data_IF_645489590877
#
_entry.id   IF_645489590877
#
_cell.length_a   1.000
_cell.length_b   1.000
_cell.length_c   1.000
_cell.angle_alpha   90.00
_cell.angle_beta   90.00
_cell.angle_gamma   90.00
#
_symmetry.space_group_name_H-M   'P 1'
#
loop_
_entity.id
_entity.type
_entity.pdbx_description
1 polymer ?
#
# COMPACT_ATOMS: atom_id res chain seq x y z
N UNK A 1 -42.03 33.78 -50.74
CA UNK A 1 -42.32 32.07 -49.94
C UNK A 1 -41.07 32.35 -48.68
N UNK A 2 -41.31 33.16 -47.20
CA UNK A 2 -40.41 33.24 -46.23
C UNK A 2 -40.59 32.63 -44.80
N UNK A 3 -39.31 31.76 -44.72
CA UNK A 3 -39.75 29.95 -43.68
C UNK A 3 -38.83 30.97 -42.52
N UNK A 4 -39.55 31.44 -41.72
CA UNK A 4 -38.66 31.37 -40.28
C UNK A 4 -38.35 30.13 -39.75
N UNK A 5 -36.91 30.15 -39.14
CA UNK A 5 -36.50 29.21 -38.26
C UNK A 5 -36.57 29.85 -36.83
N UNK A 6 -37.41 29.00 -36.00
CA UNK A 6 -37.08 29.14 -34.51
C UNK A 6 -36.13 27.80 -34.23
N UNK A 7 -35.06 28.79 -33.27
CA UNK A 7 -34.11 28.42 -32.48
C UNK A 7 -34.63 28.07 -31.03
N UNK A 8 -35.16 26.97 -30.30
CA UNK A 8 -35.44 26.49 -29.51
C UNK A 8 -33.69 26.04 -28.42
N UNK A 9 -34.07 27.77 -27.78
CA UNK A 9 -32.76 27.13 -26.48
C UNK A 9 -33.09 26.41 -25.03
N UNK A 10 -32.74 25.57 -25.18
CA UNK A 10 -32.31 24.63 -23.98
C UNK A 10 -31.19 25.25 -22.92
N UNK A 11 -32.01 26.03 -21.57
CA UNK A 11 -31.33 25.78 -20.45
C UNK A 11 -30.15 24.66 -19.91
N UNK A 12 -29.44 24.77 -19.65
CA UNK A 12 -28.56 23.60 -18.51
C UNK A 12 -28.83 24.15 -17.46
N UNK A 13 -29.77 23.89 -16.45
CA UNK A 13 -29.45 24.17 -15.11
C UNK A 13 -28.57 23.18 -14.62
N UNK A 14 -26.99 23.63 -14.49
CA UNK A 14 -26.31 23.34 -13.51
C UNK A 14 -26.40 23.40 -12.51
N UNK A 15 -26.75 22.32 -11.67
CA UNK A 15 -26.89 21.54 -10.02
C UNK A 15 -25.53 21.74 -9.41
N UNK A 16 -25.46 23.11 -8.38
CA UNK A 16 -24.68 23.46 -7.70
C UNK A 16 -24.69 21.67 -6.57
N UNK A 17 -24.03 20.95 -7.21
CA UNK A 17 -23.61 20.35 -5.72
C UNK A 17 -23.05 20.66 -4.41
N UNK A 18 -23.82 19.99 -3.77
CA UNK A 18 -23.11 20.49 -2.19
C UNK A 18 -22.45 20.18 -1.91
N UNK A 19 -21.13 21.14 -1.64
CA UNK A 19 -19.83 20.99 -0.86
C UNK A 19 -20.19 20.53 0.10
N UNK A 20 -19.96 18.99 0.38
CA UNK A 20 -20.28 18.16 1.87
C UNK A 20 -19.22 19.21 2.80
N UNK A 21 -19.25 19.37 4.16
CA UNK A 21 -18.47 20.22 4.77
C UNK A 21 -17.23 19.20 5.07
N UNK A 22 -15.95 19.70 4.83
CA UNK A 22 -14.30 19.42 5.18
C UNK A 22 -14.65 19.00 6.56
N UNK A 23 -14.88 18.23 7.24
CA UNK A 23 -14.44 17.70 8.58
C UNK A 23 -12.53 17.83 8.96
N UNK A 24 -12.27 18.76 9.85
CA UNK A 24 -10.93 18.99 10.00
C UNK A 24 -10.58 17.43 10.40
N UNK A 25 -9.57 17.10 9.64
CA UNK A 25 -8.69 16.07 9.83
C UNK A 25 -8.77 15.46 11.15
N UNK A 26 -9.04 14.30 11.31
CA UNK A 26 -9.05 13.24 12.45
C UNK A 26 -7.99 13.35 13.31
N UNK A 27 -7.84 13.79 14.36
CA UNK A 27 -6.78 14.19 15.56
C UNK A 27 -6.39 12.45 15.70
N UNK A 28 -5.54 12.52 15.29
CA UNK A 28 -4.54 11.03 15.44
C UNK A 28 -3.40 10.62 16.70
N UNK A 29 -3.88 9.72 17.78
CA UNK A 29 -3.49 9.47 18.78
C UNK A 29 -2.23 8.09 18.82
N UNK A 30 -2.23 7.65 17.47
CA UNK A 30 -1.30 6.24 17.89
C UNK A 30 -0.70 5.92 16.23
N UNK A 31 -0.72 4.69 16.09
CA UNK A 31 -0.13 3.61 14.43
C UNK A 31 -0.51 2.63 15.09
N UNK A 32 -1.12 1.76 13.72
CA UNK A 32 -0.94 0.10 13.86
C UNK A 32 -0.03 0.18 12.93
N UNK A 33 1.05 -0.95 12.83
CA UNK A 33 1.53 -1.57 12.20
C UNK A 33 1.54 -2.66 11.49
N UNK A 34 1.00 -2.80 10.43
CA UNK A 34 0.55 -4.01 9.70
C UNK A 34 1.29 -4.69 8.97
N UNK A 35 1.38 -6.24 9.46
CA UNK A 35 3.04 -6.44 8.62
C UNK A 35 3.30 -8.09 8.70
N UNK A 36 4.07 -8.80 8.57
CA UNK A 36 4.37 -9.87 8.68
C UNK A 36 5.94 -10.93 9.33
N UNK A 37 6.44 -11.75 9.38
CA UNK A 37 7.50 -12.18 9.62
C UNK A 37 7.64 -13.83 8.82
N UNK A 38 8.60 -13.72 8.12
CA UNK A 38 8.82 -14.95 7.29
C UNK A 38 8.71 -16.48 7.73
N UNK A 39 8.97 -16.78 9.43
CA UNK A 39 8.71 -17.80 9.79
C UNK A 39 7.32 -17.95 10.46
N UNK A 40 6.20 -17.09 10.45
CA UNK A 40 5.25 -16.93 10.61
C UNK A 40 4.85 -15.94 9.40
N UNK A 41 4.06 -16.12 8.10
CA UNK A 41 3.22 -15.49 6.90
C UNK A 41 2.03 -15.39 6.98
N UNK A 42 1.74 -14.21 7.96
CA UNK A 42 0.20 -14.48 8.48
C UNK A 42 0.25 -13.21 9.24
N UNK A 43 -0.91 -12.13 9.01
CA UNK A 43 -0.81 -10.76 9.44
C UNK A 43 -0.77 -10.09 11.16
N UNK A 44 0.02 -9.83 11.40
CA UNK A 44 0.55 -9.23 12.43
C UNK A 44 0.29 -7.92 12.62
N UNK A 45 -0.31 -7.44 13.61
CA UNK A 45 0.01 -6.23 14.14
C UNK A 45 0.58 -5.96 15.77
N UNK A 46 1.14 -4.75 15.47
CA UNK A 46 1.95 -3.64 16.22
C UNK A 46 1.46 -2.46 16.24
N UNK A 47 1.07 -2.27 17.94
CA UNK A 47 0.25 -0.66 17.92
C UNK A 47 1.50 -0.31 19.02
N UNK A 48 1.31 1.43 18.17
CA UNK A 48 2.00 2.57 18.99
C UNK A 48 1.57 2.71 20.86
N UNK A 49 2.86 2.35 21.51
CA UNK A 49 3.28 3.15 22.53
C UNK A 49 2.47 4.75 22.97
N UNK A 50 1.62 4.75 23.13
CA UNK A 50 0.64 6.33 22.79
C UNK A 50 1.02 6.65 21.69
N UNK A 51 1.29 7.88 21.37
CA UNK A 51 1.45 8.69 19.98
C UNK A 51 3.04 8.63 19.34
N UNK A 52 3.57 7.56 20.41
CA UNK A 52 5.16 7.56 19.90
C UNK A 52 5.30 6.56 18.52
N UNK A 53 5.84 7.69 17.52
CA UNK A 53 6.06 6.97 16.14
C UNK A 53 7.21 5.64 16.09
N UNK A 54 7.65 5.17 17.14
CA UNK A 54 9.16 4.52 17.13
C UNK A 54 8.76 3.29 18.37
N UNK A 55 7.70 3.21 18.49
CA UNK A 55 7.82 2.62 20.33
C UNK A 55 6.41 1.44 19.44
N UNK A 56 6.57 0.07 19.61
CA UNK A 56 5.44 -0.45 19.46
C UNK A 56 5.04 -1.75 19.74
N UNK A 57 3.69 -2.37 20.34
CA UNK A 57 3.91 -3.44 21.01
C UNK A 57 3.09 -4.34 20.02
N UNK A 58 3.72 -5.71 20.16
CA UNK A 58 3.49 -7.07 19.55
C UNK A 58 1.58 -6.96 20.07
N UNK A 59 0.71 -7.27 19.19
CA UNK A 59 -0.73 -7.76 19.73
C UNK A 59 -1.26 -8.70 19.69
N UNK A 60 -2.27 -9.11 20.00
CA UNK A 60 -2.66 -10.31 20.25
C UNK A 60 -2.20 -11.97 21.15
N UNK A 61 -1.22 -11.13 22.67
CA UNK A 61 -0.56 -11.85 22.88
C UNK A 61 0.86 -12.68 22.29
N UNK A 62 1.07 -11.81 21.30
CA UNK A 62 2.43 -11.93 20.70
C UNK A 62 1.73 -13.03 19.19
N UNK A 63 0.90 -13.30 18.80
CA UNK A 63 0.38 -14.33 17.41
C UNK A 63 -0.44 -13.37 16.05
N UNK A 64 -0.18 -13.96 15.29
CA UNK A 64 -0.97 -13.39 14.29
C UNK A 64 -2.38 -12.99 14.24
N UNK A 65 -2.84 -11.66 14.36
CA UNK A 65 -4.47 -11.69 13.49
C UNK A 65 -5.42 -12.32 12.98
N UNK A 66 -4.54 -12.33 11.86
CA UNK A 66 -5.42 -13.09 10.41
C UNK A 66 -4.43 -14.08 10.09
N UNK A 67 -5.17 -15.02 9.78
CA UNK A 67 -4.98 -16.09 8.43
C UNK A 67 -5.46 -16.22 7.46
N UNK A 68 -4.71 -17.21 6.45
CA UNK A 68 -5.36 -17.14 4.87
C UNK A 68 -5.50 -18.94 5.34
N UNK A 69 -6.80 -18.94 4.31
CA UNK A 69 -7.02 -20.58 4.31
C UNK A 69 -7.08 -20.54 2.93
N UNK A 70 -7.19 -19.64 2.42
CA UNK A 70 -7.20 -19.58 0.34
C UNK A 70 -5.57 -19.40 0.07
N UNK A 71 -5.57 -19.86 -1.89
CA UNK A 71 -4.34 -19.15 -2.26
C UNK A 71 -3.49 -20.44 -1.71
N UNK A 72 -2.01 -19.87 -1.76
CA UNK A 72 -0.85 -20.72 -0.80
C UNK A 72 -1.04 -20.72 0.40
N UNK A 73 -2.03 -19.81 1.37
CA UNK A 73 -2.07 -20.00 2.57
C UNK A 73 -1.14 -19.10 3.56
N UNK A 74 -0.15 -18.98 3.06
CA UNK A 74 0.60 -17.80 3.00
C UNK A 74 0.84 -16.40 2.74
N UNK A 75 0.69 -15.31 3.78
CA UNK A 75 0.42 -14.30 3.56
C UNK A 75 2.04 -13.38 3.62
N UNK A 76 2.20 -11.93 2.53
CA UNK A 76 3.66 -10.92 2.91
C UNK A 76 2.89 -9.54 2.48
N UNK A 77 3.63 -8.53 2.56
CA UNK A 77 3.55 -7.17 2.15
C UNK A 77 2.06 -6.74 2.76
N UNK A 78 1.81 -6.83 3.85
CA UNK A 78 0.53 -6.47 4.49
C UNK A 78 0.35 -5.18 4.35
N UNK A 79 -0.62 -4.99 3.76
CA UNK A 79 -1.34 -3.12 4.01
C UNK A 79 -2.71 -3.08 4.25
N UNK A 80 -2.65 -2.07 5.44
CA UNK A 80 -4.08 -2.23 5.80
C UNK A 80 -4.61 -0.65 5.25
N UNK A 81 -5.85 -0.45 4.51
CA UNK A 81 -6.49 0.70 3.90
C UNK A 81 -7.78 1.21 4.15
N UNK A 82 -8.22 2.11 4.04
CA UNK A 82 -9.42 2.50 4.86
C UNK A 82 -10.06 3.99 4.18
N UNK A 83 -11.03 3.97 3.66
CA UNK A 83 -11.88 5.39 3.31
C UNK A 83 -11.89 6.68 4.08
N UNK A 84 -11.89 7.58 3.40
CA UNK A 84 -11.63 8.95 4.91
C UNK A 84 -12.89 9.14 5.79
N UNK A 85 -14.00 8.47 5.18
CA UNK A 85 -15.00 8.40 6.62
C UNK A 85 -14.71 7.94 7.68
N UNK A 86 -13.91 7.04 7.49
CA UNK A 86 -12.71 5.82 8.65
C UNK A 86 -14.24 4.64 8.70
N UNK A 87 -14.97 4.57 7.81
CA UNK A 87 -16.43 3.46 7.94
C UNK A 87 -16.16 1.73 7.29
N UNK A 88 -15.15 1.97 6.84
CA UNK A 88 -14.45 0.57 6.02
C UNK A 88 -13.11 0.55 6.09
N UNK A 89 -12.88 -0.72 6.48
CA UNK A 89 -11.07 -1.10 6.10
C UNK A 89 -10.94 -2.22 5.37
N UNK A 90 -9.93 -2.74 5.18
CA UNK A 90 -9.35 -3.62 4.05
C UNK A 90 -7.77 -3.97 4.35
N UNK A 91 -7.31 -5.38 4.96
CA UNK A 91 -6.00 -5.58 4.88
C UNK A 91 -6.26 -6.63 3.37
N UNK A 92 -4.89 -6.06 2.70
CA UNK A 92 -4.55 -6.83 1.24
C UNK A 92 -3.06 -7.32 1.64
N UNK A 93 -2.82 -8.35 0.83
CA UNK A 93 -1.57 -8.94 0.91
C UNK A 93 -1.35 -10.01 0.20
N UNK A 94 0.24 -9.56 -0.19
CA UNK A 94 0.52 -10.72 -1.47
C UNK A 94 0.22 -12.70 -0.75
N UNK A 95 0.03 -13.19 -1.85
CA UNK A 95 -0.61 -14.20 -1.66
C UNK A 95 0.44 -15.37 -2.27
N UNK A 96 1.62 -15.57 -0.76
CA UNK A 96 2.77 -15.90 -0.67
C UNK A 96 3.04 -16.39 -0.05
N UNK A 97 3.68 -17.97 0.25
CA UNK A 97 4.18 -18.87 1.30
C UNK A 97 5.71 -19.84 1.11
N UNK A 98 6.69 -18.51 1.45
CA UNK A 98 7.93 -19.24 1.66
C UNK A 98 8.11 -19.83 1.99
N UNK A 99 7.22 -20.88 2.91
CA UNK A 99 7.89 -21.58 3.90
C UNK A 99 7.14 -23.47 3.26
N UNK A 100 6.20 -23.10 2.28
CA UNK A 100 5.66 -24.09 1.70
C UNK A 100 6.63 -25.40 1.03
N UNK A 101 6.39 -26.40 1.09
CA UNK A 101 7.10 -27.63 0.63
C UNK A 101 7.29 -27.47 -1.03
N UNK A 102 8.69 -27.59 -1.22
CA UNK A 102 8.68 -27.21 -2.98
C UNK A 102 9.14 -25.45 -3.21
N UNK A 103 8.89 -24.72 -2.62
CA UNK A 103 8.65 -23.21 -2.86
C UNK A 103 10.36 -22.85 -3.58
N UNK A 104 9.95 -22.31 -4.71
CA UNK A 104 11.00 -21.51 -5.42
C UNK A 104 10.60 -19.87 -5.53
N UNK A 105 11.62 -19.90 -6.01
CA UNK A 105 11.79 -17.51 -6.32
C UNK A 105 11.62 -17.61 -7.79
N UNK A 106 12.11 -19.27 -8.46
CA UNK A 106 11.36 -18.84 -10.10
C UNK A 106 10.03 -19.03 -10.40
N UNK A 107 9.91 -20.13 -9.59
CA UNK A 107 8.57 -20.70 -9.87
C UNK A 107 7.33 -19.29 -9.61
N UNK A 108 7.71 -18.48 -7.97
CA UNK A 108 7.01 -17.43 -7.44
C UNK A 108 6.75 -16.14 -8.80
N UNK A 109 8.09 -16.32 -9.32
CA UNK A 109 8.06 -15.06 -10.70
C UNK A 109 7.73 -15.90 -11.35
N UNK A 110 7.41 -16.53 -11.62
CA UNK A 110 6.69 -17.17 -13.16
C UNK A 110 5.67 -17.55 -13.20
N UNK A 111 4.73 -18.44 -12.55
CA UNK A 111 3.41 -19.04 -12.19
C UNK A 111 2.77 -18.95 -10.95
N UNK A 112 3.63 -17.74 -10.51
CA UNK A 112 2.91 -17.08 -8.93
C UNK A 112 1.67 -16.71 -8.91
N UNK A 113 1.12 -16.89 -7.49
CA UNK A 113 -0.46 -15.85 -7.79
C UNK A 113 -0.28 -14.88 -7.94
N UNK A 114 -2.12 -14.75 -9.02
CA UNK A 114 -1.85 -13.22 -9.79
C UNK A 114 -3.17 -12.67 -8.92
N UNK A 115 -2.84 -12.93 -7.57
CA UNK A 115 -4.67 -12.25 -6.87
C UNK A 115 -3.62 -12.13 -5.74
N UNK A 116 -4.44 -11.30 -4.79
CA UNK A 116 -4.23 -11.07 -3.51
C UNK A 116 -5.10 -11.51 -2.81
N UNK A 117 -4.40 -11.65 -1.43
CA UNK A 117 -5.63 -12.14 -0.28
C UNK A 117 -6.17 -11.25 0.63
N UNK A 118 -7.56 -10.82 1.06
CA UNK A 118 -8.55 -9.56 1.37
C UNK A 118 -8.84 -9.98 2.35
N UNK A 119 -8.87 -8.74 3.49
CA UNK A 119 -9.88 -9.24 4.66
C UNK A 119 -11.28 -7.63 4.75
N UNK A 120 -11.89 -8.16 5.02
CA UNK A 120 -13.03 -6.59 5.01
C UNK A 120 -13.07 -6.45 6.71
N UNK A 121 -13.30 -5.09 7.17
CA UNK A 121 -13.96 -4.53 8.51
C UNK A 121 -14.72 -3.24 8.12
N UNK A 122 -15.42 -3.34 9.29
CA UNK A 122 -16.33 -2.07 9.21
C UNK A 122 -16.12 -1.34 10.61
N UNK A 123 -15.22 -1.56 11.35
CA UNK A 123 -14.64 -1.40 12.76
C UNK A 123 -13.08 -1.77 13.17
N UNK A 124 -12.36 -1.90 12.63
CA UNK A 124 -11.06 -2.77 12.34
C UNK A 124 -10.71 -3.66 13.07
N UNK A 125 -11.83 -4.25 14.01
CA UNK A 125 -11.41 -5.62 14.69
C UNK A 125 -11.86 -6.68 14.90
N UNK A 126 -13.75 -6.63 13.58
CA UNK A 126 -14.28 -7.61 13.49
C UNK A 126 -14.45 -7.81 12.21
N UNK A 127 -13.06 -8.73 12.04
CA UNK A 127 -12.71 -8.89 10.39
C UNK A 127 -13.97 -9.87 9.38
N UNK A 128 -13.95 -10.29 8.17
CA UNK A 128 -14.69 -11.30 7.74
C UNK A 128 -13.24 -12.08 7.34
N UNK A 129 -13.90 -13.44 6.94
CA UNK A 129 -12.74 -14.49 6.27
C UNK A 129 -12.20 -13.90 5.44
N UNK A 130 -10.59 -14.87 5.01
CA UNK A 130 -9.87 -14.08 3.68
C UNK A 130 -10.90 -14.41 2.35
N UNK A 131 -10.76 -13.56 1.63
CA UNK A 131 -11.05 -13.52 0.05
C UNK A 131 -9.53 -13.82 -0.71
N UNK A 132 -9.75 -14.71 -1.59
CA UNK A 132 -8.51 -14.88 -2.87
C UNK A 132 -9.47 -14.01 -4.00
N UNK A 133 -8.52 -12.72 -4.23
CA UNK A 133 -8.77 -12.09 -5.18
C UNK A 133 -7.87 -12.18 -6.71
N UNK A 134 -8.06 -12.55 -7.52
CA UNK A 134 -6.96 -12.65 -9.25
C UNK A 134 -7.66 -10.83 -9.54
N UNK A 135 -6.50 -10.50 -9.59
CA UNK A 135 -6.03 -8.66 -9.83
C UNK A 135 -5.37 -8.98 -11.24
N UNK A 136 -5.21 -9.54 -11.82
CA UNK A 136 -3.68 -9.13 -12.44
C UNK A 136 -4.18 -9.89 -14.29
N UNK A 137 -4.06 -10.16 -15.31
CA UNK A 137 -4.11 -10.76 -16.19
C UNK A 137 -3.43 -11.76 -16.33
N UNK A 138 -3.80 -12.98 -17.10
CA UNK A 138 -3.29 -14.18 -16.98
C UNK A 138 -1.74 -14.26 -17.37
N UNK A 139 -1.36 -13.05 -18.86
CA UNK A 139 0.23 -12.67 -19.12
C UNK A 139 0.90 -12.66 -17.60
N UNK A 140 0.51 -12.42 -16.80
CA UNK A 140 1.13 -12.01 -15.39
C UNK A 140 2.06 -13.52 -14.72
N UNK A 141 3.01 -12.93 -14.29
CA UNK A 141 3.95 -14.19 -13.43
C UNK A 141 3.56 -14.01 -12.30
N UNK A 142 2.70 -12.80 -11.32
CA UNK A 142 2.51 -12.36 -10.12
C UNK A 142 2.07 -11.24 -9.87
N UNK A 143 1.35 -11.42 -8.58
CA UNK A 143 0.75 -10.00 -8.14
C UNK A 143 1.10 -9.88 -6.69
N UNK A 144 2.48 -8.76 -6.62
CA UNK A 144 2.84 -8.84 -5.49
C UNK A 144 3.14 -7.41 -4.31
N UNK A 145 3.76 -6.98 -3.48
CA UNK A 145 3.40 -6.10 -2.46
C UNK A 145 2.29 -4.72 -2.66
N UNK A 146 1.44 -5.56 -2.39
CA UNK A 146 -0.25 -4.50 -2.38
C UNK A 146 0.31 -3.26 -1.61
N UNK A 147 0.10 -1.77 -2.60
CA UNK A 147 -0.68 -0.78 -1.25
C UNK A 147 -1.96 0.39 -2.23
N UNK A 148 -2.88 0.76 -1.37
CA UNK A 148 -3.81 1.20 -2.02
C UNK A 148 -3.84 2.59 -1.09
N UNK A 149 -4.78 4.21 -2.47
CA UNK A 149 -5.17 5.14 -1.77
C UNK A 149 -6.55 5.57 -2.11
N UNK A 150 -7.31 5.87 -1.49
CA UNK A 150 -8.69 6.32 -1.16
C UNK A 150 -8.65 7.73 -1.90
N UNK A 151 -9.35 7.26 -3.07
CA UNK A 151 -9.98 8.99 -3.81
C UNK A 151 -11.36 9.30 -3.37
N UNK A 152 -11.34 9.92 -3.09
CA UNK A 152 -12.81 10.62 -2.68
C UNK A 152 -13.40 11.32 -3.46
N UNK A 153 -12.76 12.18 -5.01
CA UNK A 153 -13.73 12.50 -5.59
C UNK A 153 -14.68 10.98 -6.64
N UNK A 154 -14.11 9.86 -6.85
CA UNK A 154 -13.98 8.83 -7.45
C UNK A 154 -15.17 8.38 -6.11
N UNK A 155 -14.47 7.96 -5.26
CA UNK A 155 -15.49 7.49 -4.25
C UNK A 155 -14.87 5.77 -4.57
N UNK A 156 -13.75 5.82 -4.45
CA UNK A 156 -12.76 4.59 -4.97
C UNK A 156 -11.60 4.30 -4.41
N UNK A 157 -11.37 3.05 -4.01
CA UNK A 157 -9.80 2.61 -4.22
C UNK A 157 -9.09 2.54 -5.22
N UNK A 158 -7.74 3.36 -5.91
CA UNK A 158 -6.29 2.79 -6.26
C UNK A 158 -5.96 1.30 -5.54
N UNK A 159 -5.50 0.79 -6.05
CA UNK A 159 -4.70 -0.20 -5.50
C UNK A 159 -3.86 -0.76 -6.85
N UNK A 160 -2.13 -0.82 -5.98
CA UNK A 160 -1.20 -0.94 -6.85
C UNK A 160 -0.47 -2.16 -6.26
N UNK A 161 0.56 -2.84 -7.27
CA UNK A 161 0.94 -4.03 -7.06
C UNK A 161 2.34 -3.76 -8.06
N UNK A 162 3.11 -4.85 -7.48
CA UNK A 162 4.39 -5.73 -8.41
C UNK A 162 3.77 -6.95 -9.49
N UNK A 163 4.24 -6.48 -10.55
CA UNK A 163 4.38 -7.92 -11.25
C UNK A 163 4.95 -7.84 -12.63
N UNK A 164 5.58 -8.68 -12.90
CA UNK A 164 6.53 -8.95 -14.54
C UNK A 164 5.01 -9.73 -15.71
N UNK A 165 5.44 -9.54 -16.99
CA UNK A 165 4.44 -10.27 -17.88
C UNK A 165 5.38 -11.07 -18.96
N UNK A 166 4.96 -12.35 -19.38
CA UNK A 166 5.32 -13.19 -20.15
C UNK A 166 4.58 -12.77 -21.66
N UNK A 167 4.86 -13.13 -22.50
CA UNK A 167 4.35 -13.13 -24.00
C UNK A 167 3.00 -13.84 -23.85
N UNK A 168 1.75 -13.21 -24.72
CA UNK A 168 0.27 -13.98 -25.12
C UNK A 168 0.57 -14.94 -25.64
N UNK A 169 1.39 -15.55 -26.55
CA UNK A 169 1.34 -17.04 -26.93
C UNK A 169 2.39 -17.89 -25.97
N UNK A 170 3.08 -17.33 -24.93
CA UNK A 170 3.46 -18.37 -23.86
C UNK A 170 3.01 -18.51 -22.73
N UNK A 171 2.54 -19.54 -22.80
CA UNK A 171 1.44 -19.97 -22.31
C UNK A 171 1.88 -20.86 -20.74
N UNK A 172 2.93 -20.97 -21.01
CA UNK A 172 3.90 -21.50 -20.22
C UNK A 172 5.27 -20.79 -19.20
N UNK A 173 4.93 -19.32 -19.98
CA UNK A 173 6.11 -18.86 -18.69
C UNK A 173 7.71 -18.79 -19.21
N UNK A 174 7.93 -19.68 -20.11
CA UNK A 174 9.03 -20.29 -20.34
C UNK A 174 10.09 -18.94 -20.94
N UNK A 175 9.54 -18.35 -21.64
CA UNK A 175 10.42 -17.41 -22.36
C UNK A 175 10.54 -16.14 -21.92
N UNK A 176 11.26 -14.96 -22.06
CA UNK A 176 11.73 -14.08 -21.38
C UNK A 176 10.35 -13.13 -20.71
N UNK A 177 10.37 -12.70 -19.71
CA UNK A 177 9.61 -11.85 -19.00
C UNK A 177 10.46 -10.52 -19.25
N UNK A 178 9.10 -9.74 -19.37
CA UNK A 178 9.35 -7.65 -19.30
C UNK A 178 10.05 -7.31 -17.77
N UNK A 179 10.72 -6.36 -17.65
CA UNK A 179 11.15 -5.56 -16.56
C UNK A 179 9.84 -5.72 -15.30
N UNK A 180 10.16 -6.15 -13.86
CA UNK A 180 8.50 -5.86 -13.24
C UNK A 180 8.47 -4.42 -13.37
N UNK A 181 7.44 -4.53 -13.04
CA UNK A 181 6.68 -2.86 -13.44
C UNK A 181 5.80 -2.74 -12.40
N UNK A 182 5.33 -1.86 -11.72
CA UNK A 182 4.02 -1.64 -11.26
C UNK A 182 2.89 -1.05 -11.73
N UNK A 183 1.50 -2.38 -10.86
CA UNK A 183 0.07 -1.91 -12.03
C UNK A 183 -0.64 -1.78 -10.94
N UNK A 184 -1.60 -1.49 -11.88
CA UNK A 184 -3.03 -0.68 -10.76
C UNK A 184 -4.26 -1.26 -11.46
N UNK A 185 -5.00 -1.05 -10.73
CA UNK A 185 -6.90 -1.36 -11.24
C UNK A 185 -7.79 -0.94 -9.85
N UNK A 186 -9.19 -0.05 -10.37
CA UNK A 186 -10.00 0.48 -9.25
C UNK A 186 -11.05 0.03 -8.52
N UNK A 187 -10.93 -0.28 -7.38
CA UNK A 187 -12.02 -0.94 -6.74
C UNK A 187 -12.91 -0.11 -5.67
N UNK A 188 -14.11 -0.48 -5.67
CA UNK A 188 -14.67 0.14 -4.57
C UNK A 188 -15.38 -0.35 -3.38
N UNK A 189 -15.13 -2.10 -3.38
CA UNK A 189 -15.20 -3.07 -2.21
C UNK A 189 -14.00 -3.74 -2.36
N UNK A 190 -13.20 -4.17 -2.83
CA UNK A 190 -12.17 -5.55 -2.92
C UNK A 190 -12.82 -6.90 -3.29
N UNK A 191 -13.89 -6.84 -3.80
CA UNK A 191 -14.26 -7.64 -4.81
C UNK A 191 -14.49 -7.66 -6.07
N UNK A 192 -15.00 -6.27 -6.55
CA UNK A 192 -14.69 -6.07 -8.48
C UNK A 192 -13.67 -5.15 -8.75
N UNK A 193 -12.53 -5.47 -9.34
CA UNK A 193 -11.75 -4.74 -9.90
C UNK A 193 -11.55 -4.61 -11.41
N UNK A 194 -11.52 -3.06 -11.67
CA UNK A 194 -11.47 -2.72 -13.32
C UNK A 194 -10.20 -3.45 -13.86
N UNK A 195 -10.34 -3.31 -14.79
CA UNK A 195 -9.27 -4.34 -16.00
C UNK A 195 -8.01 -3.38 -15.44
N UNK A 196 -6.69 -4.35 -15.22
CA UNK A 196 -5.10 -3.77 -14.88
C UNK A 196 -4.69 -2.68 -15.62
N UNK A 197 -3.65 -1.94 -15.76
CA UNK A 197 -3.02 -0.86 -16.52
C UNK A 197 -1.83 -0.60 -15.75
N UNK A 198 -0.71 -0.41 -16.70
CA UNK A 198 0.64 0.42 -15.98
C UNK A 198 0.38 1.32 -15.69
N UNK A 199 0.77 1.28 -14.30
CA UNK A 199 1.15 2.75 -13.69
C UNK A 199 2.85 3.61 -13.61
N UNK A 200 3.35 2.44 -13.62
CA UNK A 200 4.73 2.88 -13.81
C UNK A 200 5.38 1.87 -14.40
N UNK A 201 6.18 1.51 -15.31
CA UNK A 201 7.19 0.72 -16.07
C UNK A 201 7.89 1.47 -16.54
N UNK A 202 9.32 1.56 -16.36
CA UNK A 202 10.51 2.27 -17.01
C UNK A 202 11.20 0.86 -17.94
N UNK A 203 11.40 1.66 -19.31
CA UNK A 203 12.24 0.65 -19.87
C UNK A 203 13.65 -0.10 -19.59
N UNK A 204 14.24 0.38 -18.25
CA UNK A 204 15.68 -0.43 -18.46
C UNK A 204 15.90 -0.49 -16.67
N UNK A 205 14.08 -0.26 -16.21
CA UNK A 205 15.17 -0.32 -14.77
C UNK A 205 13.76 -1.30 -14.27
N UNK A 206 13.71 -2.67 -13.12
CA UNK A 206 12.76 -3.41 -12.70
C UNK A 206 12.08 -3.13 -11.58
N UNK A 207 11.31 -2.80 -11.29
CA UNK A 207 10.39 -1.91 -9.84
C UNK A 207 9.48 -2.45 -9.03
N UNK A 208 9.96 -2.69 -7.73
CA UNK A 208 8.86 -3.36 -7.13
C UNK A 208 8.57 -2.35 -5.59
N UNK A 209 7.63 -3.21 -4.65
CA UNK A 209 7.52 -2.12 -3.34
C UNK A 209 7.20 -0.66 -3.93
N UNK A 210 5.66 -0.39 -4.04
CA UNK A 210 5.27 0.89 -4.36
C UNK A 210 4.83 1.06 -2.76
N UNK A 211 5.19 2.21 -2.85
CA UNK A 211 4.32 2.95 -1.48
C UNK A 211 4.04 4.63 -1.97
N UNK A 212 2.90 5.02 -1.00
CA UNK A 212 2.65 6.26 -1.21
C UNK A 212 2.31 6.99 0.00
N UNK A 213 2.98 8.44 0.15
CA UNK A 213 2.75 9.15 1.26
C UNK A 213 1.76 10.27 1.01
N UNK A 214 0.59 10.76 1.26
CA UNK A 214 -0.38 11.77 1.39
C UNK A 214 1.08 13.25 2.20
N UNK A 215 0.94 14.29 1.59
CA UNK A 215 1.67 15.42 1.55
C UNK A 215 0.55 16.33 2.58
N UNK A 216 -0.19 15.95 2.72
CA UNK A 216 -1.43 16.88 3.46
C UNK A 216 -1.75 18.15 2.76
N UNK A 217 -1.53 18.10 1.39
CA UNK A 217 -2.12 19.22 0.32
C UNK A 217 -2.88 18.31 -0.85
N UNK A 218 -4.04 18.24 -1.43
CA UNK A 218 -4.31 17.94 -2.14
C UNK A 218 -3.69 17.49 -3.29
N UNK A 219 -3.34 16.12 -3.97
CA UNK A 219 -2.63 16.11 -4.89
C UNK A 219 -0.89 15.83 -5.04
N UNK A 220 -0.96 16.41 -3.44
CA UNK A 220 1.09 16.28 -3.28
C UNK A 220 0.64 15.14 -2.55
N UNK A 221 2.09 14.15 -3.09
CA UNK A 221 2.33 13.10 -2.72
C UNK A 221 3.82 13.10 -2.65
N UNK A 222 4.56 11.93 -1.91
CA UNK A 222 6.06 11.43 -1.79
C UNK A 222 5.35 9.61 -2.32
N UNK A 223 5.96 9.05 -3.43
CA UNK A 223 6.06 7.92 -3.79
C UNK A 223 7.42 7.45 -3.65
N UNK A 224 7.34 6.35 -3.23
CA UNK A 224 9.16 5.33 -2.35
C UNK A 224 8.82 4.06 -3.86
N UNK A 225 9.77 3.49 -4.34
CA UNK A 225 9.78 2.35 -5.19
C UNK A 225 11.13 1.82 -5.19
N UNK A 226 11.00 0.28 -4.75
CA UNK A 226 12.83 -0.64 -4.82
C UNK A 226 13.01 -0.36 -6.46
N UNK A 227 14.14 -0.15 -6.72
CA UNK A 227 14.92 -0.54 -7.98
C UNK A 227 15.97 -1.81 -7.79
N UNK A 228 14.88 -2.85 -8.45
CA UNK A 228 15.63 -4.34 -8.61
C UNK A 228 17.21 -3.98 -9.04
N UNK A 229 17.14 -3.57 -10.09
CA UNK A 229 18.84 -3.73 -10.28
C UNK A 229 20.50 -3.33 -9.21
N UNK A 230 20.02 -2.32 -8.44
CA UNK A 230 20.57 -2.00 -7.31
C UNK A 230 20.14 -2.52 -5.80
N UNK A 231 18.75 -2.86 -5.88
CA UNK A 231 18.58 -3.59 -4.43
C UNK A 231 18.10 -2.13 -3.53
N UNK A 232 18.02 -0.90 -3.98
CA UNK A 232 17.65 0.19 -3.74
C UNK A 232 16.41 1.39 -3.78
N UNK A 233 15.89 1.71 -2.41
CA UNK A 233 14.52 2.21 -2.77
C UNK A 233 14.80 4.13 -2.67
N UNK A 234 14.29 4.55 -3.51
CA UNK A 234 13.97 6.02 -4.75
C UNK A 234 12.80 6.29 -4.24
N UNK A 235 12.99 7.91 -4.17
CA UNK A 235 11.87 9.06 -3.55
C UNK A 235 11.48 10.06 -4.53
N UNK A 236 10.35 9.91 -4.68
CA UNK A 236 9.79 10.72 -6.23
C UNK A 236 8.54 11.58 -5.43
N UNK A 237 7.96 12.81 -5.65
CA UNK A 237 7.51 13.74 -5.10
C UNK A 237 6.48 14.18 -6.72
N UNK A 238 5.11 14.84 -5.83
CA UNK A 238 4.11 14.83 -7.30
C UNK A 238 2.86 16.39 -6.41
N UNK A 239 2.31 17.35 -7.00
CA UNK A 239 1.27 18.40 -6.44
C UNK A 239 0.34 18.13 -7.50
N UNK A 240 0.38 17.23 -8.04
CA UNK A 240 -0.68 17.30 -9.37
C UNK A 240 -1.35 15.60 -9.75
N UNK A 241 -1.25 15.16 -8.08
CA UNK A 241 -2.08 13.71 -8.10
C UNK A 241 -1.58 12.43 -8.24
N UNK A 242 -1.68 11.11 -8.15
CA UNK A 242 -1.52 9.63 -8.47
C UNK A 242 -0.84 9.87 -9.90
N UNK A 243 -1.38 10.35 -10.91
CA UNK A 243 -1.39 10.32 -11.85
C UNK A 243 -0.72 11.43 -12.72
N UNK A 244 -0.32 12.11 -11.79
CA UNK A 244 0.16 13.57 -12.63
C UNK A 244 1.64 13.58 -12.62
N UNK A 245 2.33 14.28 -12.96
CA UNK A 245 3.88 14.88 -13.46
C UNK A 245 4.75 14.29 -11.96
N UNK A 246 5.91 13.32 -11.76
CA UNK A 246 6.25 12.88 -10.36
C UNK A 246 7.55 13.55 -10.46
N UNK A 247 8.39 14.53 -9.86
CA UNK A 247 9.86 14.94 -9.59
C UNK A 247 10.38 13.94 -9.15
N UNK A 248 11.61 13.30 -9.91
CA UNK A 248 12.72 12.18 -8.83
C UNK A 248 13.64 12.85 -8.20
N UNK A 249 13.52 12.55 -6.63
CA UNK A 249 14.69 13.21 -5.92
C UNK A 249 16.04 12.28 -5.96
N UNK A 250 17.25 13.19 -6.55
CA UNK A 250 18.04 12.67 -6.90
C UNK A 250 18.67 11.54 -5.53
N UNK A 251 19.48 10.57 -6.02
CA UNK A 251 20.03 9.71 -5.60
C UNK A 251 18.92 7.99 -5.04
N UNK A 252 19.27 7.43 -3.92
CA UNK A 252 18.19 6.50 -3.55
C UNK A 252 18.41 7.09 -1.73
N UNK A 253 16.99 6.74 -1.19
CA UNK A 253 16.50 7.37 0.30
C UNK A 253 17.70 7.25 1.08
N UNK A 254 18.43 6.18 0.79
CA UNK A 254 19.30 5.46 1.95
C UNK A 254 20.28 5.16 1.15
N UNK A 255 21.99 5.03 1.43
CA UNK A 255 22.83 4.03 1.35
C UNK A 255 23.01 3.16 1.04
N UNK A 256 22.15 2.09 2.51
CA UNK A 256 22.29 0.80 2.85
C UNK A 256 21.64 0.63 1.72
N UNK A 257 21.58 -1.18 1.27
CA UNK A 257 21.46 -2.18 0.34
C UNK A 257 21.81 -3.61 0.91
N UNK A 258 20.80 -4.36 0.97
CA UNK A 258 19.54 -3.97 0.03
C UNK A 258 18.51 -3.23 1.46
N UNK A 259 18.10 -2.72 0.43
CA UNK A 259 16.71 -2.21 0.99
C UNK A 259 15.38 -2.12 0.08
N UNK A 260 14.21 -3.01 0.70
CA UNK A 260 13.09 -3.09 0.31
C UNK A 260 11.53 -2.16 0.59
N UNK A 261 10.42 -2.42 0.52
CA UNK A 261 9.07 -2.64 1.21
C UNK A 261 8.70 -1.43 2.01
N UNK A 262 9.15 -0.14 1.34
CA UNK A 262 8.67 1.35 2.35
C UNK A 262 7.57 1.32 2.70
N UNK A 263 7.29 1.79 4.43
CA UNK A 263 6.16 2.27 4.79
C UNK A 263 6.16 3.19 5.63
N UNK A 264 5.88 4.44 4.67
CA UNK A 264 5.80 5.91 5.08
C UNK A 264 4.51 6.66 5.71
N UNK A 265 4.76 7.29 6.79
CA UNK A 265 3.82 7.87 7.56
C UNK A 265 3.92 9.00 8.49
N UNK A 266 3.32 10.39 8.27
CA UNK A 266 3.00 11.11 8.89
C UNK A 266 3.41 10.95 10.78
N UNK A 267 4.24 12.04 10.93
CA UNK A 267 4.32 12.19 12.59
C UNK A 267 2.91 12.90 12.96
N UNK A 268 1.99 12.55 13.87
CA UNK A 268 1.03 12.84 14.56
C UNK A 268 1.27 14.15 14.79
N UNK A 269 2.26 14.40 15.86
CA UNK A 269 2.46 15.08 16.67
C UNK A 269 3.34 16.38 16.10
N UNK A 270 4.24 15.97 14.45
CA UNK A 270 5.02 17.37 14.63
C UNK A 270 4.91 17.09 12.98
N UNK A 271 3.89 18.69 12.55
CA UNK A 271 3.25 19.06 11.30
C UNK A 271 4.47 18.61 10.54
N UNK A 272 4.87 18.33 9.20
CA UNK A 272 5.87 18.20 8.12
C UNK A 272 7.45 17.49 8.49
N UNK A 273 7.13 16.22 9.64
CA UNK A 273 7.99 15.45 9.90
C UNK A 273 7.31 13.70 9.67
N UNK A 274 7.96 13.08 8.89
CA UNK A 274 7.82 12.03 8.53
C UNK A 274 8.70 10.69 8.42
N UNK A 275 8.17 9.11 8.92
CA UNK A 275 8.74 8.40 8.91
C UNK A 275 8.51 7.19 7.83
N UNK A 276 9.77 6.40 8.08
CA UNK A 276 9.64 5.43 6.69
C UNK A 276 10.27 4.29 7.69
N UNK A 277 9.85 3.06 7.19
CA UNK A 277 10.65 1.84 7.38
C UNK A 277 10.49 0.98 6.01
N UNK A 278 12.21 0.45 5.86
CA UNK A 278 12.64 0.23 5.14
C UNK A 278 12.98 -1.20 5.25
N UNK A 279 12.59 -2.43 5.02
CA UNK A 279 12.74 -3.71 4.74
C UNK A 279 14.60 -3.75 4.68
N UNK A 280 15.16 -4.59 5.84
CA UNK A 280 16.81 -5.24 4.90
C UNK A 280 16.77 -6.54 4.83
N UNK A 281 15.74 -7.26 3.85
CA UNK A 281 15.44 -8.65 3.62
C UNK A 281 15.56 -8.98 5.36
N UNK A 282 16.28 -8.94 6.28
CA UNK A 282 16.00 -9.46 7.72
C UNK A 282 14.85 -8.73 8.50
N UNK A 283 14.61 -7.42 8.70
CA UNK A 283 13.59 -6.38 9.19
C UNK A 283 13.94 -5.06 8.99
N UNK A 284 12.81 -4.63 9.38
CA UNK A 284 12.43 -2.94 9.39
C UNK A 284 13.19 -2.38 10.14
N UNK A 285 13.80 -1.47 9.40
CA UNK A 285 14.86 -0.33 10.12
C UNK A 285 13.85 0.88 10.27
N UNK A 286 14.38 1.31 10.63
CA UNK A 286 12.90 2.44 10.69
C UNK A 286 14.29 3.85 10.86
N UNK A 287 13.36 5.29 9.88
CA UNK A 287 13.97 6.61 9.36
C UNK A 287 12.88 7.56 9.74
N UNK A 288 13.76 8.78 9.88
CA UNK A 288 12.70 10.14 9.95
C UNK A 288 13.12 10.99 9.07
N UNK A 289 12.77 11.73 8.80
CA UNK A 289 12.56 13.15 7.96
C UNK A 289 11.78 14.58 8.59
N UNK A 290 12.96 15.51 8.61
CA UNK A 290 11.98 16.67 8.70
C UNK A 290 11.61 17.45 7.11
N UNK A 291 12.09 16.75 5.95
CA UNK A 291 11.15 17.65 5.09
C UNK A 291 11.49 16.63 3.68
N UNK A 292 10.33 15.85 3.44
CA UNK A 292 10.28 15.12 2.71
C UNK A 292 11.06 15.28 1.26
N UNK A 293 10.43 16.60 0.90
CA UNK A 293 10.89 17.30 -0.76
C UNK A 293 12.40 16.86 -0.64
N UNK A 294 13.34 17.14 0.41
CA UNK A 294 14.67 16.79 -0.11
C UNK A 294 14.96 15.16 -0.03
N UNK A 295 14.55 14.19 0.20
CA UNK A 295 14.76 12.92 0.14
C UNK A 295 16.00 12.62 1.21
N UNK A 296 16.35 13.47 2.33
CA UNK A 296 16.83 13.12 3.17
C UNK A 296 16.43 12.59 4.19
N UNK A 297 16.76 11.32 4.46
CA UNK A 297 15.83 10.02 5.87
C UNK A 297 17.34 10.37 6.59
N UNK A 298 16.93 10.32 8.17
CA UNK A 298 18.11 9.89 9.05
C UNK A 298 18.06 8.71 9.83
N UNK A 299 18.64 8.04 10.26
CA UNK A 299 18.30 6.62 11.30
C UNK A 299 17.89 6.84 12.22
N UNK A 300 16.43 6.50 12.42
CA UNK A 300 15.32 6.86 13.61
C UNK A 300 16.28 5.90 14.91
N UNK A 301 15.50 6.13 16.10
CA UNK A 301 15.42 5.61 17.38
C UNK A 301 15.24 4.12 17.10
N UNK A 302 16.14 2.93 17.46
CA UNK A 302 15.55 1.66 17.14
C UNK A 302 15.23 1.33 19.17
N UNK A 303 15.06 1.96 20.23
CA UNK A 303 14.66 1.47 21.38
C UNK A 303 13.17 1.37 21.34
N UNK A 304 12.80 0.21 22.01
CA UNK A 304 11.64 -0.11 22.00
C UNK A 304 10.76 -0.31 20.42
N UNK A 305 11.85 -0.05 19.59
CA UNK A 305 11.28 -0.65 18.44
C UNK A 305 11.21 -1.96 18.09
N UNK A 306 9.62 -2.84 17.44
CA UNK A 306 10.17 -4.65 17.18
C UNK A 306 11.43 -5.33 15.97
N UNK A 307 11.76 -6.37 16.52
CA UNK A 307 12.65 -6.74 15.22
C UNK A 307 11.71 -8.19 14.59
N UNK A 308 12.43 -8.35 13.97
CA UNK A 308 11.76 -9.66 13.02
C UNK A 308 10.56 -8.56 11.90
N UNK A 309 9.90 -7.03 12.16
CA UNK A 309 9.08 -7.01 11.68
C UNK A 309 9.44 -6.99 9.66
N UNK A 310 8.57 -7.68 9.10
CA UNK A 310 9.29 -7.37 7.28
C UNK A 310 8.13 -6.54 6.83
N UNK A 311 7.93 -6.21 5.49
CA UNK A 311 7.29 -5.22 4.62
C UNK A 311 6.19 -5.84 5.02
N UNK A 312 5.16 -3.99 4.77
CA UNK A 312 3.99 -4.06 5.41
C UNK A 312 3.58 -2.28 5.45
N UNK A 313 2.45 -1.81 6.13
CA UNK A 313 1.93 -0.82 6.30
C UNK A 313 1.95 -0.10 7.91
N UNK A 314 2.01 1.07 7.64
CA UNK A 314 1.48 1.89 9.35
C UNK A 314 0.35 2.97 9.17
N UNK A 315 -0.78 2.98 9.66
CA UNK A 315 -1.96 3.48 9.90
C UNK A 315 -2.13 4.16 11.14
N UNK A 316 -2.56 5.74 10.90
CA UNK A 316 -2.54 6.37 11.99
C UNK A 316 -4.28 6.04 12.36
N UNK A 317 -4.68 6.18 13.95
CA UNK A 317 -5.62 5.64 14.31
C UNK A 317 -6.11 7.07 14.99
N UNK A 318 -7.47 7.08 14.98
CA UNK A 318 -7.85 7.74 15.87
C UNK A 318 -8.49 7.24 17.16
N UNK A 319 -8.85 8.05 18.40
CA UNK A 319 -8.75 7.36 19.78
C UNK A 319 -9.96 6.09 19.61
N UNK A 320 -11.17 5.84 18.96
CA UNK A 320 -12.28 5.32 18.87
C UNK A 320 -11.32 3.86 18.72
N UNK A 321 -10.47 4.05 17.35
CA UNK A 321 -9.99 2.99 16.55
C UNK A 321 -8.62 2.64 17.55
N UNK A 322 -8.17 3.36 18.02
CA UNK A 322 -6.67 2.78 19.12
C UNK A 322 -7.22 2.13 20.46
N UNK A 323 -8.18 2.64 20.66
CA UNK A 323 -8.76 2.21 21.78
C UNK A 323 -9.35 0.47 21.55
N UNK A 324 -10.25 0.73 20.45
CA UNK A 324 -11.08 -0.87 19.95
C UNK A 324 -9.87 -1.90 19.60
N UNK A 325 -8.76 -1.24 18.91
CA UNK A 325 -7.69 -2.43 18.59
C UNK A 325 -7.15 -2.67 19.73
N UNK A 326 -6.88 -2.10 20.72
CA UNK A 326 -6.40 -1.87 21.90
C UNK A 326 -6.85 -3.00 23.05
N UNK A 327 -8.55 -3.15 23.14
CA UNK A 327 -9.70 -3.89 23.53
C UNK A 327 -9.52 -5.33 23.17
N UNK A 328 -9.59 -5.59 21.58
CA UNK A 328 -9.45 -6.95 20.84
C UNK A 328 -8.52 -7.42 21.06
N UNK A 329 -7.34 -6.75 20.73
CA UNK A 329 -5.76 -7.76 20.64
C UNK A 329 -5.33 -7.34 21.75
N UNK A 330 -4.74 -7.35 22.96
CA UNK A 330 -4.26 -7.12 23.82
C UNK A 330 -3.07 -7.36 23.82
N UNK A 331 -1.87 -6.36 23.81
CA UNK A 331 -0.27 -7.28 24.15
C UNK A 331 0.35 -8.67 24.53
#
# INVERSE_FOLDING_TARGET
MRITSHLVAASLCFGKGLARPSSAPPQYVGYLVSTFSDPNPQVQWHLSEGNDASRFRFLNGGKAVLTSNVGTKGVRDIFLTTNSERTEYFTIATDLDINAEGFSWYQATTKGSLGLVIWSSKNLVDWSEPSLRIIEDPTGGMAWAPSAVWDDETQQYFVFWASRHYAAADAEHAGPANLDRIRYATTRDFVSFSRPRDYHALPDTPLIDQEFQHLGAPGAYARFLKNETVNQVYQETTTDGLFGTWTRVPGYVRPESPLEGPASYADNLIAGRYHLFLDNYTEYVPFVTSNVATGVWAPASREGFPRGLKHGSVTPLTQKEYDAVAARYPA
#
